data_IF_405915123157
#
_entry.id   IF_405915123157
#
_cell.length_a   1.000
_cell.length_b   1.000
_cell.length_c   1.000
_cell.angle_alpha   90.00
_cell.angle_beta   90.00
_cell.angle_gamma   90.00
#
_symmetry.space_group_name_H-M   'P 1'
#
loop_
_entity.id
_entity.type
_entity.pdbx_description
1 polymer ?
#
# COMPACT_ATOMS: atom_id res chain seq x y z
N UNK A 1 22.64 -30.88 27.51
CA UNK A 1 23.56 -29.69 27.54
C UNK A 1 23.08 -28.42 26.86
N UNK A 2 23.04 -27.34 27.64
CA UNK A 2 22.31 -25.98 27.81
C UNK A 2 23.51 -25.32 27.78
N UNK A 3 24.04 -25.03 26.48
CA UNK A 3 25.45 -24.39 26.60
C UNK A 3 24.78 -22.97 26.72
N UNK A 4 25.42 -22.54 28.08
CA UNK A 4 25.32 -21.04 28.01
C UNK A 4 25.94 -20.24 27.01
N UNK A 5 25.85 -19.30 26.85
CA UNK A 5 26.18 -18.41 25.84
C UNK A 5 27.48 -17.99 26.62
N UNK A 6 28.47 -17.64 25.66
CA UNK A 6 30.53 -18.04 25.66
C UNK A 6 30.51 -16.47 25.91
N UNK A 7 30.39 -15.50 25.20
CA UNK A 7 30.61 -14.17 24.98
C UNK A 7 29.15 -13.25 25.38
N UNK A 8 29.56 -12.32 25.68
CA UNK A 8 28.65 -10.89 25.77
C UNK A 8 28.11 -10.48 24.74
N UNK A 9 28.76 -10.74 23.39
CA UNK A 9 27.97 -10.76 22.06
C UNK A 9 27.07 -11.53 21.84
N UNK A 10 27.05 -13.03 21.92
CA UNK A 10 26.38 -14.33 21.81
C UNK A 10 24.87 -13.78 22.31
N UNK A 11 24.98 -13.02 23.96
CA UNK A 11 24.47 -12.17 24.95
C UNK A 11 23.38 -11.24 23.61
N UNK A 12 24.11 -10.33 23.47
CA UNK A 12 23.85 -9.16 22.84
C UNK A 12 22.96 -9.44 21.48
N UNK A 13 23.36 -10.47 20.72
CA UNK A 13 22.52 -10.71 19.89
C UNK A 13 21.58 -11.58 19.73
N UNK A 14 21.52 -12.35 20.66
CA UNK A 14 20.10 -13.23 21.39
C UNK A 14 18.98 -12.33 21.66
N UNK A 15 18.99 -10.85 22.90
CA UNK A 15 18.41 -9.70 23.04
C UNK A 15 18.09 -9.05 21.90
N UNK A 16 19.50 -8.81 21.04
CA UNK A 16 18.45 -7.83 19.72
C UNK A 16 17.71 -8.96 18.59
N UNK A 17 17.54 -10.19 18.72
CA UNK A 17 16.48 -11.19 18.14
C UNK A 17 15.35 -10.87 18.44
N UNK A 18 15.37 -11.23 20.00
CA UNK A 18 14.27 -11.21 20.18
C UNK A 18 13.56 -9.79 20.42
N UNK A 19 13.87 -9.06 20.59
CA UNK A 19 13.44 -7.38 20.51
C UNK A 19 13.02 -6.91 18.59
N UNK A 20 13.91 -7.84 17.75
CA UNK A 20 13.40 -7.47 16.53
C UNK A 20 12.46 -8.28 16.32
N UNK A 21 11.88 -9.53 17.15
CA UNK A 21 10.68 -10.30 17.00
C UNK A 21 9.64 -9.39 17.32
N UNK A 22 9.78 -8.78 18.31
CA UNK A 22 8.75 -7.96 19.41
C UNK A 22 8.03 -6.69 18.14
N UNK A 23 9.31 -6.42 17.39
CA UNK A 23 8.75 -5.32 16.81
C UNK A 23 8.20 -5.57 15.48
N UNK A 24 8.79 -7.22 14.78
CA UNK A 24 8.12 -7.57 13.50
C UNK A 24 6.64 -7.58 13.53
N UNK A 25 6.40 -8.29 14.90
CA UNK A 25 5.04 -9.11 15.16
C UNK A 25 4.23 -7.74 15.55
N UNK A 26 4.55 -6.54 16.42
CA UNK A 26 4.25 -5.12 16.24
C UNK A 26 4.00 -4.38 14.75
N UNK A 27 4.50 -4.68 14.04
CA UNK A 27 4.67 -3.91 12.80
C UNK A 27 3.36 -5.34 12.10
N UNK A 28 3.62 -6.40 11.80
CA UNK A 28 2.45 -7.06 11.23
C UNK A 28 1.24 -6.62 11.95
N UNK A 29 0.64 -6.31 13.17
CA UNK A 29 -0.53 -6.40 13.95
C UNK A 29 -0.70 -4.55 13.10
N UNK A 30 -0.19 -3.89 13.02
CA UNK A 30 -0.51 -2.14 12.28
C UNK A 30 -0.98 -2.64 10.88
N UNK A 31 -0.39 -3.68 10.16
CA UNK A 31 -0.51 -3.54 8.91
C UNK A 31 -1.46 -4.14 8.46
N UNK A 32 -2.50 -4.74 9.36
CA UNK A 32 -3.80 -5.00 9.25
C UNK A 32 -5.18 -4.05 9.68
N UNK A 33 -4.92 -2.84 10.35
CA UNK A 33 -5.42 -1.33 10.23
C UNK A 33 -5.15 -0.50 9.23
N UNK A 34 -4.01 -0.62 8.65
CA UNK A 34 -3.46 -0.10 7.52
C UNK A 34 -4.47 0.00 6.13
N UNK A 35 -4.31 -1.89 5.99
CA UNK A 35 -5.35 -2.30 4.93
C UNK A 35 -6.79 -2.34 5.11
N UNK A 36 -7.63 -2.11 6.54
CA UNK A 36 -8.77 -1.47 7.04
C UNK A 36 -9.36 -0.46 6.30
N UNK A 37 -7.94 0.82 6.67
CA UNK A 37 -8.07 2.27 6.62
C UNK A 37 -8.40 2.30 4.65
N UNK A 38 -7.32 1.39 4.74
CA UNK A 38 -6.83 1.32 2.81
C UNK A 38 -8.79 1.11 1.68
N UNK A 39 -9.43 0.37 2.69
CA UNK A 39 -10.89 -0.24 2.05
C UNK A 39 -12.02 1.37 2.76
N UNK A 40 -11.97 1.61 3.75
CA UNK A 40 -12.26 3.01 4.80
C UNK A 40 -12.22 4.38 3.50
N UNK A 41 -10.93 4.37 3.17
CA UNK A 41 -11.71 5.41 1.76
C UNK A 41 -11.06 4.73 0.32
N UNK A 42 -12.21 4.61 -0.38
CA UNK A 42 -11.60 4.00 -1.84
C UNK A 42 -11.32 5.15 -2.72
N UNK A 43 -10.12 4.84 -3.80
CA UNK A 43 -9.94 6.03 -4.37
C UNK A 43 -10.61 5.83 -5.40
N UNK A 44 -10.84 7.45 -5.77
CA UNK A 44 -12.08 8.05 -6.71
C UNK A 44 -11.09 8.36 -7.68
N UNK A 45 -11.56 8.49 -9.17
CA UNK A 45 -11.25 9.02 -10.09
C UNK A 45 -11.36 10.89 -10.18
N UNK A 46 -10.45 11.25 -10.06
CA UNK A 46 -10.58 12.93 -9.88
C UNK A 46 -11.54 13.60 -11.14
N UNK A 47 -12.03 13.43 -11.89
CA UNK A 47 -12.59 13.24 -13.17
C UNK A 47 -14.19 12.65 -12.93
N UNK A 48 -14.42 12.22 -13.03
CA UNK A 48 -15.74 11.22 -13.19
C UNK A 48 -16.14 10.77 -11.26
N UNK A 49 -15.15 10.56 -10.76
CA UNK A 49 -15.72 10.26 -9.26
C UNK A 49 -16.07 8.56 -8.82
N UNK A 50 -16.26 8.10 -10.32
CA UNK A 50 -15.94 6.26 -10.07
C UNK A 50 -14.80 6.17 -8.78
N UNK A 51 -15.22 4.90 -8.01
CA UNK A 51 -14.02 4.34 -7.34
C UNK A 51 -13.09 3.27 -8.16
N UNK A 52 -12.41 2.87 -7.51
CA UNK A 52 -11.31 1.72 -8.33
C UNK A 52 -11.49 0.78 -8.48
N UNK A 53 -13.15 -0.04 -7.44
CA UNK A 53 -13.66 -1.16 -7.98
C UNK A 53 -15.15 -0.62 -9.00
N UNK A 54 -15.53 0.16 -9.64
CA UNK A 54 -15.94 1.02 -10.79
C UNK A 54 -15.62 1.01 -11.97
N UNK A 55 -14.29 0.42 -12.01
CA UNK A 55 -13.49 0.36 -13.49
C UNK A 55 -12.17 0.07 -13.41
N UNK A 56 -12.11 -0.48 -15.41
CA UNK A 56 -11.43 -1.46 -14.99
C UNK A 56 -9.81 -1.12 -14.84
N UNK A 57 -9.48 0.27 -14.79
CA UNK A 57 -8.30 0.41 -14.25
C UNK A 57 -8.12 2.02 -13.84
N UNK A 58 -7.62 2.19 -13.00
CA UNK A 58 -7.19 3.17 -11.87
C UNK A 58 -5.73 3.53 -11.66
N UNK A 59 -5.72 4.82 -12.83
CA UNK A 59 -3.93 5.19 -12.63
C UNK A 59 -3.52 6.60 -11.65
N UNK A 60 -2.73 6.16 -10.83
CA UNK A 60 -2.12 7.19 -9.77
C UNK A 60 -1.37 8.14 -9.93
N UNK A 61 -1.11 9.21 -9.26
CA UNK A 61 -0.47 10.47 -9.62
C UNK A 61 0.08 10.58 -8.25
N UNK A 62 1.16 12.04 -7.92
CA UNK A 62 0.81 12.48 -6.38
C UNK A 62 -0.11 12.57 -6.12
N UNK A 63 -1.32 13.41 -6.71
CA UNK A 63 -2.21 14.22 -5.99
C UNK A 63 -3.36 13.95 -6.78
N UNK A 64 -3.41 13.04 -7.77
CA UNK A 64 -4.64 12.61 -8.71
C UNK A 64 -4.73 11.71 -9.08
N UNK A 65 -6.15 10.86 -9.70
CA UNK A 65 -6.50 9.59 -10.08
C UNK A 65 -7.28 9.83 -11.61
N UNK A 66 -7.13 8.66 -12.21
CA UNK A 66 -7.93 8.99 -13.54
C UNK A 66 -7.97 7.81 -13.71
N UNK A 67 -9.18 6.85 -14.31
CA UNK A 67 -9.49 5.76 -14.59
C UNK A 67 -9.76 5.99 -16.05
N UNK A 68 -9.57 4.35 -16.88
CA UNK A 68 -9.20 4.20 -18.42
C UNK A 68 -10.90 4.79 -18.85
N UNK A 69 -11.74 4.61 -18.17
CA UNK A 69 -12.89 5.44 -19.51
C UNK A 69 -12.36 7.02 -19.72
N UNK A 70 -11.99 7.62 -18.51
CA UNK A 70 -11.94 9.03 -18.65
C UNK A 70 -10.50 9.05 -19.57
N UNK A 71 -9.36 8.44 -19.42
CA UNK A 71 -8.56 8.57 -20.32
C UNK A 71 -8.71 8.50 -22.24
N UNK A 72 -9.36 7.44 -22.15
CA UNK A 72 -10.27 7.05 -23.00
C UNK A 72 -11.37 8.38 -24.12
N UNK A 73 -11.97 9.18 -22.98
CA UNK A 73 -12.58 10.12 -23.19
C UNK A 73 -11.81 11.45 -23.43
N UNK A 74 -10.44 11.23 -22.66
CA UNK A 74 -9.60 12.52 -23.10
C UNK A 74 -8.74 12.87 -24.50
N UNK A 75 -8.25 11.20 -24.95
CA UNK A 75 -7.75 10.78 -26.47
C UNK A 75 -8.29 11.06 -27.40
N UNK A 76 -10.05 10.81 -27.13
CA UNK A 76 -11.18 11.28 -28.08
C UNK A 76 -10.99 12.59 -28.61
N UNK A 77 -11.10 13.84 -27.21
CA UNK A 77 -11.39 15.00 -26.82
C UNK A 77 -10.03 15.55 -28.07
N UNK A 78 -8.68 14.96 -27.32
CA UNK A 78 -7.37 15.74 -27.76
C UNK A 78 -7.33 15.47 -29.29
N UNK A 79 -7.82 13.83 -30.09
CA UNK A 79 -7.81 13.92 -31.35
C UNK A 79 -8.71 14.28 -32.15
N UNK A 80 -9.76 15.35 -31.64
CA UNK A 80 -10.80 15.99 -32.15
C UNK A 80 -11.70 15.15 -33.18
N UNK A 81 -12.11 13.51 -32.72
CA UNK A 81 -13.07 12.83 -32.70
C UNK A 81 -13.94 13.54 -32.18
N UNK A 82 -14.70 14.31 -33.17
CA UNK A 82 -16.39 14.55 -32.37
C UNK A 82 -17.13 13.64 -33.35
N UNK A 83 -17.97 12.64 -32.45
CA UNK A 83 -19.24 11.42 -32.80
C UNK A 83 -20.77 12.41 -32.04
#
# INVERSE_FOLDING_TARGET
>A
MFGKPRDASEIVNAEMEKLRHERDEAVRKHEKIERLLAELRPVRCSFCGKTQHETDKMIAGPQVYICNECVDLCVNIIRGKQE
#
